data_IF_058193724257
#
_entry.id   IF_058193724257
#
_cell.length_a   1.000
_cell.length_b   1.000
_cell.length_c   1.000
_cell.angle_alpha   90.00
_cell.angle_beta   90.00
_cell.angle_gamma   90.00
#
_symmetry.space_group_name_H-M   'P 1'
#
loop_
_entity.id
_entity.type
_entity.pdbx_description
1 polymer ?
#
# COMPACT_ATOMS: atom_id res chain seq x y z
N UNK A 1 7.50 6.65 14.05
CA UNK A 1 6.46 6.80 15.28
C UNK A 1 4.95 6.47 13.95
N UNK A 2 3.83 5.92 14.46
CA UNK A 2 2.69 5.79 14.21
C UNK A 2 1.48 6.45 15.02
N UNK A 3 0.35 7.22 13.57
CA UNK A 3 -0.61 7.78 14.37
C UNK A 3 -1.93 7.41 13.58
N UNK A 4 -2.83 7.32 14.26
CA UNK A 4 -4.13 7.31 13.74
C UNK A 4 -4.77 8.52 12.91
N UNK A 5 -5.14 8.40 11.63
CA UNK A 5 -5.96 9.75 10.89
C UNK A 5 -6.90 9.20 10.91
N UNK A 6 -7.88 8.14 11.07
CA UNK A 6 -9.14 7.95 11.02
C UNK A 6 -9.21 6.69 11.78
N UNK A 7 -10.66 6.51 12.61
CA UNK A 7 -11.13 5.12 13.25
C UNK A 7 -12.00 4.56 12.53
N UNK A 8 -12.88 5.50 12.35
CA UNK A 8 -14.17 4.91 11.58
C UNK A 8 -14.10 4.80 10.00
N UNK A 9 -15.03 4.22 9.38
CA UNK A 9 -14.65 3.84 7.88
C UNK A 9 -14.66 5.02 6.98
N UNK A 10 -14.16 4.98 5.92
CA UNK A 10 -14.17 5.83 4.85
C UNK A 10 -14.27 5.27 3.44
N UNK A 11 -15.06 5.83 2.38
CA UNK A 11 -15.22 5.75 1.49
C UNK A 11 -13.90 5.76 0.71
N UNK A 12 -13.47 4.60 -0.40
CA UNK A 12 -11.98 5.21 -0.77
C UNK A 12 -12.67 4.88 -2.81
N UNK A 13 -12.15 5.64 -3.26
CA UNK A 13 -12.49 5.44 -4.96
C UNK A 13 -10.88 5.05 -5.58
N UNK A 14 -11.14 3.70 -6.35
CA UNK A 14 -9.33 3.08 -7.27
C UNK A 14 -10.31 3.45 -8.75
N UNK A 15 -9.14 4.03 -9.34
CA UNK A 15 -8.95 4.30 -10.75
C UNK A 15 -7.99 3.43 -11.06
N UNK A 16 -8.00 2.90 -11.98
CA UNK A 16 -7.31 1.95 -12.88
C UNK A 16 -6.45 2.42 -14.20
N UNK A 17 -5.10 2.27 -14.92
CA UNK A 17 -4.71 1.88 -16.26
C UNK A 17 -5.89 0.94 -17.17
N UNK A 18 -5.18 1.75 -18.42
CA UNK A 18 -6.05 0.69 -19.33
C UNK A 18 -7.38 0.35 -19.24
N UNK A 19 -8.47 1.34 -18.42
CA UNK A 19 -10.04 0.61 -19.04
C UNK A 19 -10.39 -0.03 -18.40
N UNK A 20 -9.50 -0.54 -16.99
CA UNK A 20 -10.23 -1.42 -15.83
C UNK A 20 -11.14 -1.14 -15.19
N UNK A 21 -12.45 -1.76 -14.39
CA UNK A 21 -13.54 -0.83 -13.96
C UNK A 21 -12.80 -0.34 -12.69
N UNK A 22 -13.39 1.32 -12.21
CA UNK A 22 -12.88 2.00 -11.23
C UNK A 22 -14.19 0.96 -10.50
N UNK A 23 -13.52 1.37 -9.11
CA UNK A 23 -14.24 1.03 -8.06
C UNK A 23 -14.37 1.58 -6.81
N UNK A 24 -15.11 1.16 -5.86
CA UNK A 24 -15.29 1.51 -4.53
C UNK A 24 -15.36 0.15 -3.20
N UNK A 25 -14.13 1.14 -2.43
CA UNK A 25 -13.49 0.53 -0.84
C UNK A 25 -13.94 0.68 0.10
N UNK A 26 -14.10 0.55 1.07
CA UNK A 26 -14.09 0.79 2.37
C UNK A 26 -13.21 0.22 3.45
N UNK A 27 -12.62 1.43 3.41
CA UNK A 27 -10.81 1.91 4.09
C UNK A 27 -11.59 2.18 5.70
N UNK A 28 -10.60 1.22 6.53
CA UNK A 28 -10.58 1.17 8.32
C UNK A 28 -9.49 1.89 8.41
N UNK A 29 -9.14 2.19 9.68
CA UNK A 29 -8.25 2.30 10.70
C UNK A 29 -6.63 3.00 9.88
N UNK A 30 -7.32 4.13 9.15
CA UNK A 30 -6.44 5.01 8.60
C UNK A 30 -5.24 5.35 9.26
N UNK A 31 -4.07 5.24 9.00
CA UNK A 31 -3.21 5.38 10.39
C UNK A 31 -1.82 5.87 9.15
N UNK A 32 -1.29 6.94 9.72
CA UNK A 32 0.01 7.67 9.49
C UNK A 32 1.68 6.72 9.91
N UNK A 33 2.23 6.01 9.15
CA UNK A 33 3.64 5.87 9.95
C UNK A 33 4.45 7.32 9.00
N UNK A 34 5.36 7.63 10.23
CA UNK A 34 6.56 8.41 10.19
C UNK A 34 7.84 8.15 10.32
N UNK A 35 8.65 7.95 9.20
CA UNK A 35 10.41 7.58 9.41
C UNK A 35 10.95 8.23 8.82
N UNK A 36 11.36 9.24 9.73
CA UNK A 36 12.46 10.60 9.01
C UNK A 36 11.62 10.92 7.67
N UNK A 37 11.58 11.16 6.65
CA UNK A 37 11.02 12.15 5.15
C UNK A 37 9.52 10.85 5.02
N UNK A 38 9.72 10.09 5.38
CA UNK A 38 8.89 8.97 4.33
C UNK A 38 7.51 8.49 5.59
N UNK A 39 6.78 9.16 4.94
CA UNK A 39 5.24 8.53 5.31
C UNK A 39 4.58 7.78 4.74
N UNK A 40 4.19 6.63 5.30
CA UNK A 40 3.65 5.67 4.97
C UNK A 40 2.16 5.74 5.75
N UNK A 41 0.98 6.12 4.50
CA UNK A 41 -0.43 5.88 4.94
C UNK A 41 -1.37 4.12 4.33
N UNK A 42 -1.32 3.51 6.16
CA UNK A 42 -2.02 2.16 6.32
C UNK A 42 -3.27 2.44 6.20
N UNK A 43 -3.95 1.32 5.33
CA UNK A 43 -5.60 1.97 5.47
C UNK A 43 -5.94 0.28 5.35
N UNK A 44 -6.71 -0.32 6.01
CA UNK A 44 -7.21 -1.57 6.14
C UNK A 44 -8.20 -1.81 4.98
N UNK A 45 -8.18 -2.56 4.10
CA UNK A 45 -9.47 -2.95 3.22
C UNK A 45 -9.89 -4.69 3.14
N UNK A 46 -9.48 -4.93 4.62
CA UNK A 46 -9.65 -6.62 4.36
C UNK A 46 -11.30 -6.79 5.17
N UNK A 47 -11.81 -5.69 5.26
CA UNK A 47 -13.14 -5.50 5.54
C UNK A 47 -14.24 -6.24 4.31
N UNK A 48 -13.98 -5.82 2.93
CA UNK A 48 -14.19 -5.94 1.66
C UNK A 48 -14.63 -7.30 1.12
N UNK A 49 -13.71 -8.29 1.23
CA UNK A 49 -13.73 -9.71 1.24
C UNK A 49 -14.56 -10.05 1.75
N UNK A 50 -14.56 -9.51 3.37
CA UNK A 50 -15.31 -10.57 4.45
C UNK A 50 -16.57 -10.30 3.80
N UNK A 51 -17.28 -9.60 2.60
CA UNK A 51 -18.72 -9.31 2.78
C UNK A 51 -19.45 -10.48 2.28
N UNK A 52 -20.84 -10.70 3.28
CA UNK A 52 -21.82 -11.88 3.07
C UNK A 52 -22.23 -12.40 1.38
N UNK A 53 -22.34 -10.56 1.12
CA UNK A 53 -22.99 -10.67 -0.33
C UNK A 53 -21.87 -10.12 -1.18
N UNK A 54 -21.52 -11.56 -2.28
CA UNK A 54 -20.31 -11.78 -3.59
C UNK A 54 -20.82 -10.83 -4.12
N UNK A 55 -21.75 -10.53 -4.86
CA UNK A 55 -22.09 -9.26 -5.58
C UNK A 55 -22.12 -7.86 -5.45
N UNK A 56 -21.53 -7.64 -3.69
CA UNK A 56 -21.74 -6.24 -3.41
C UNK A 56 -20.43 -5.58 -4.12
N UNK A 57 -20.50 -4.43 -4.39
CA UNK A 57 -19.69 -3.37 -5.54
C UNK A 57 -18.45 -3.21 -4.47
N UNK A 58 -18.55 -3.33 -3.37
CA UNK A 58 -16.92 -3.56 -2.22
C UNK A 58 -16.33 -5.06 -2.34
N UNK A 59 -16.95 -5.91 -2.90
CA UNK A 59 -16.59 -7.43 -2.87
C UNK A 59 -15.70 -7.59 -4.11
N UNK A 60 -16.79 -7.16 -5.02
CA UNK A 60 -16.27 -6.97 -6.50
C UNK A 60 -15.17 -6.54 -7.28
N UNK A 61 -15.33 -4.84 -6.24
CA UNK A 61 -13.66 -3.92 -5.73
C UNK A 61 -12.64 -4.48 -5.38
N UNK A 62 -12.69 -5.35 -4.21
CA UNK A 62 -11.84 -5.93 -3.46
C UNK A 62 -11.36 -7.13 -4.61
N UNK A 63 -11.61 -8.01 -4.95
CA UNK A 63 -11.27 -9.10 -6.09
C UNK A 63 -10.82 -7.95 -7.28
N UNK A 64 -11.37 -7.00 -7.59
CA UNK A 64 -10.64 -6.42 -8.86
C UNK A 64 -9.07 -5.78 -8.41
N UNK A 65 -8.99 -5.45 -7.14
CA UNK A 65 -7.92 -4.91 -6.76
C UNK A 65 -6.58 -5.60 -6.92
N UNK A 66 -7.46 -7.00 -6.29
CA UNK A 66 -6.29 -8.63 -6.12
C UNK A 66 -5.62 -8.93 -7.52
N UNK A 67 -6.52 -8.64 -8.65
CA UNK A 67 -6.03 -9.23 -9.98
C UNK A 67 -5.53 -7.77 -10.88
N UNK A 68 -5.91 -6.33 -10.33
CA UNK A 68 -5.04 -5.22 -11.26
C UNK A 68 -4.38 -4.43 -10.03
N UNK A 69 -3.63 -4.98 -8.99
CA UNK A 69 -2.91 -3.81 -8.39
C UNK A 69 -1.86 -3.38 -9.28
N UNK A 70 -0.93 -3.53 -9.86
CA UNK A 70 0.17 -3.11 -10.34
C UNK A 70 -0.53 -2.57 -11.38
N UNK A 71 -2.11 -1.98 -11.57
CA UNK A 71 -2.50 -0.72 -12.69
C UNK A 71 -3.35 -0.05 -11.86
N UNK A 72 -3.32 0.25 -10.69
CA UNK A 72 -3.65 1.38 -10.37
C UNK A 72 -3.23 2.32 -10.66
N UNK A 73 -4.05 3.29 -10.65
CA UNK A 73 -3.33 4.76 -11.45
C UNK A 73 -3.47 5.78 -10.11
N UNK A 74 -4.82 5.90 -9.49
CA UNK A 74 -4.92 6.82 -7.61
C UNK A 74 -5.79 6.31 -7.05
N UNK A 75 -5.93 6.20 -6.11
CA UNK A 75 -7.15 6.36 -5.09
C UNK A 75 -7.23 7.88 -4.45
N UNK A 76 -8.71 7.45 -4.46
CA UNK A 76 -9.18 9.08 -3.76
C UNK A 76 -9.76 8.55 -2.40
N UNK A 77 -9.61 9.59 -1.15
CA UNK A 77 -10.56 9.21 0.02
C UNK A 77 -10.92 10.89 -0.05
N UNK A 78 -12.28 10.89 0.16
CA UNK A 78 -13.11 12.19 0.08
C UNK A 78 -13.37 12.59 1.65
N UNK A 79 -12.24 12.28 2.20
CA UNK A 79 -12.30 12.37 3.99
C UNK A 79 -11.63 13.91 4.12
N UNK A 80 -12.14 14.45 4.89
CA UNK A 80 -11.61 16.28 5.05
C UNK A 80 -10.86 15.78 6.57
N UNK A 81 -11.11 14.71 6.83
CA UNK A 81 -10.02 14.61 8.64
C UNK A 81 -9.18 14.13 8.36
N UNK A 82 -8.80 13.05 7.47
CA UNK A 82 -7.60 12.32 6.63
C UNK A 82 -7.11 13.37 5.94
N UNK A 83 -7.37 14.38 4.86
CA UNK A 83 -6.90 15.54 4.52
C UNK A 83 -5.86 16.50 5.31
N UNK A 84 -6.56 16.78 6.45
CA UNK A 84 -6.36 17.63 7.12
C UNK A 84 -5.34 17.39 8.33
N UNK A 85 -5.16 16.07 8.31
CA UNK A 85 -3.99 15.48 9.45
C UNK A 85 -2.84 15.15 8.67
N UNK A 86 -3.09 14.47 6.94
CA UNK A 86 -1.75 14.61 6.39
C UNK A 86 -1.25 16.16 5.97
N UNK A 87 -1.97 16.25 5.94
CA UNK A 87 -1.19 18.67 5.57
C UNK A 87 -0.55 18.39 6.91
N UNK A 88 -0.96 18.08 8.03
CA UNK A 88 -0.44 18.48 9.42
C UNK A 88 1.16 17.46 9.28
N UNK A 89 1.09 16.53 8.94
CA UNK A 89 2.17 15.65 9.07
C UNK A 89 3.54 16.55 8.00
N UNK A 90 2.61 16.38 6.28
CA UNK A 90 3.38 16.65 6.07
C UNK A 90 4.44 17.67 5.51
N UNK A 91 3.72 18.80 6.60
CA UNK A 91 4.33 20.47 6.69
C UNK A 91 5.88 20.29 7.92
N UNK A 92 5.49 19.29 8.92
CA UNK A 92 6.66 18.80 9.63
C UNK A 92 8.08 18.49 8.51
N UNK A 93 7.61 18.29 7.82
CA UNK A 93 9.15 17.73 6.92
C UNK A 93 9.27 18.82 5.67
N UNK A 94 11.13 18.75 5.65
CA UNK A 94 11.34 19.69 4.04
C UNK A 94 11.39 18.97 2.90
N UNK A 95 11.12 17.76 2.98
CA UNK A 95 11.00 16.76 1.80
C UNK A 95 10.35 15.45 1.42
N UNK A 96 8.84 15.47 1.75
CA UNK A 96 8.21 14.67 2.74
C UNK A 96 8.09 13.42 1.36
N UNK A 97 8.41 12.60 1.64
CA UNK A 97 7.60 11.52 0.34
C UNK A 97 6.16 10.48 1.28
N UNK A 98 5.53 10.35 0.18
CA UNK A 98 4.35 9.26 0.47
C UNK A 98 4.33 8.07 0.25
N UNK A 99 4.67 6.86 0.81
CA UNK A 99 3.62 5.72 0.49
C UNK A 99 1.94 5.63 0.73
N UNK A 100 1.24 4.81 0.00
CA UNK A 100 0.09 4.15 0.21
C UNK A 100 0.70 2.47 0.41
N UNK A 101 -0.16 2.04 1.44
CA UNK A 101 -0.08 0.71 1.92
C UNK A 101 -1.90 0.06 1.84
N UNK A 102 -2.07 -0.64 1.52
CA UNK A 102 -3.13 -1.41 1.46
C UNK A 102 -3.10 -2.64 2.08
N UNK A 103 -3.89 -2.97 2.87
CA UNK A 103 -3.74 -4.00 3.88
C UNK A 103 -5.34 -4.98 3.33
N UNK A 104 -5.03 -5.80 2.71
CA UNK A 104 -6.62 -6.34 2.42
C UNK A 104 -6.63 -7.89 2.67
N UNK A 105 -5.23 -8.55 2.88
CA UNK A 105 -5.01 -9.52 3.85
C UNK A 105 -3.51 -9.99 4.35
N UNK A 106 -3.45 -10.81 5.05
CA UNK A 106 -1.71 -10.84 5.53
C UNK A 106 -0.92 -11.17 4.85
N UNK A 107 -1.57 -11.98 3.56
CA UNK A 107 -0.73 -12.59 2.15
C UNK A 107 -1.22 -11.24 0.91
N UNK A 108 -2.03 -10.45 1.23
CA UNK A 108 -2.31 -9.15 0.36
C UNK A 108 -2.07 -7.72 1.04
N UNK A 109 -1.16 -7.85 0.62
CA UNK A 109 -0.86 -6.03 1.12
C UNK A 109 0.21 -5.84 -0.13
N UNK A 110 -0.66 -4.48 -0.57
CA UNK A 110 0.20 -3.62 -2.11
C UNK A 110 0.50 -2.38 -1.20
N UNK A 111 1.98 -1.82 -1.76
CA UNK A 111 2.61 -1.00 -1.41
C UNK A 111 2.89 -0.23 -2.37
N UNK A 112 2.73 1.59 -2.31
CA UNK A 112 2.97 2.47 -3.50
C UNK A 112 3.33 3.43 -3.11
N UNK A 113 4.61 3.80 -4.09
CA UNK A 113 4.65 5.41 -3.71
C UNK A 113 3.91 6.39 -4.87
N UNK A 114 3.42 7.43 -3.78
CA UNK A 114 2.50 8.35 -4.47
C UNK A 114 2.46 9.69 -4.02
N UNK A 115 1.71 10.26 -5.54
CA UNK A 115 1.93 12.16 -5.22
C UNK A 115 0.25 12.18 -4.52
N UNK A 116 0.76 12.79 -3.43
CA UNK A 116 -0.89 13.67 -2.36
C UNK A 116 -0.79 14.86 -3.35
N UNK A 117 -2.40 14.55 -3.68
CA UNK A 117 -3.28 15.77 -4.51
C UNK A 117 -4.37 16.22 -3.60
N UNK A 118 -4.67 17.35 -3.24
CA UNK A 118 -6.00 18.11 -2.50
C UNK A 118 -6.98 17.77 -3.44
N UNK A 119 -8.08 17.32 -3.20
CA UNK A 119 -9.60 17.72 -3.99
C UNK A 119 -10.26 18.94 -3.76
N UNK A 120 -10.90 19.69 -4.80
CA UNK A 120 -11.44 20.30 -4.54
C UNK A 120 -12.61 20.56 -3.38
N UNK A 121 -13.23 19.42 -3.54
CA UNK A 121 -14.25 18.53 -3.08
C UNK A 121 -14.27 18.53 -1.61
N UNK A 122 -12.92 18.45 -1.04
CA UNK A 122 -12.65 17.68 0.45
C UNK A 122 -12.01 16.51 -0.15
N UNK A 123 -10.82 15.90 1.22
CA UNK A 123 -10.05 14.62 0.93
C UNK A 123 -8.93 14.46 -0.04
N UNK A 124 -8.39 13.70 -0.33
CA UNK A 124 -6.98 13.57 -1.16
C UNK A 124 -7.02 12.64 -2.22
N UNK A 125 -6.43 13.24 -3.24
CA UNK A 125 -6.01 11.65 -4.17
C UNK A 125 -4.94 11.47 -3.75
N UNK A 126 -4.04 10.36 -4.23
CA UNK A 126 -3.07 9.47 -3.88
C UNK A 126 -2.91 9.32 -5.51
N UNK A 127 -1.61 10.31 -6.42
CA UNK A 127 -1.65 9.27 -7.34
C UNK A 127 -0.63 8.58 -7.52
N UNK A 128 -0.85 7.34 -8.22
CA UNK A 128 0.52 6.03 -8.06
C UNK A 128 1.64 6.28 -8.88
N UNK A 129 2.96 6.88 -8.54
CA UNK A 129 3.95 6.75 -9.25
C UNK A 129 4.62 5.30 -9.74
N UNK A 130 4.75 5.05 -8.88
CA UNK A 130 5.31 3.02 -8.71
C UNK A 130 4.94 2.12 -7.60
N UNK A 131 4.91 0.85 -8.08
CA UNK A 131 4.37 -0.15 -7.26
C UNK A 131 5.43 -0.39 -6.43
N UNK A 132 5.63 -0.64 -5.10
CA UNK A 132 6.72 -1.13 -4.65
C UNK A 132 6.68 -2.64 -3.90
N UNK A 133 7.24 -3.54 -4.65
CA UNK A 133 7.49 -4.34 -4.26
C UNK A 133 7.81 -4.76 -2.70
N UNK A 134 7.30 -5.40 -1.68
CA UNK A 134 7.69 -5.76 -1.11
C UNK A 134 9.64 -6.66 -1.23
N UNK A 135 10.26 -5.93 -0.75
CA UNK A 135 11.63 -7.11 -0.89
C UNK A 135 11.29 -8.34 -0.12
N UNK A 136 11.46 -9.43 -0.33
CA UNK A 136 11.81 -10.28 -0.17
C UNK A 136 12.33 -11.10 1.17
N UNK A 137 12.44 -10.11 2.27
CA UNK A 137 13.34 -10.46 3.45
C UNK A 137 12.53 -10.94 4.14
N UNK A 138 12.82 -12.70 3.53
CA UNK A 138 13.07 -13.87 4.77
C UNK A 138 13.04 -14.89 4.12
N UNK A 139 14.02 -15.87 4.17
CA UNK A 139 14.37 -16.97 3.12
C UNK A 139 14.31 -17.51 1.72
N UNK A 140 15.85 -17.42 1.24
CA UNK A 140 16.23 -18.16 0.26
C UNK A 140 17.85 -18.42 0.64
N UNK A 141 18.13 -19.17 1.44
CA UNK A 141 19.08 -19.26 1.97
C UNK A 141 20.49 -18.87 0.58
N UNK A 142 21.56 -18.39 0.53
CA UNK A 142 22.64 -17.94 -0.58
C UNK A 142 23.35 -19.39 0.15
N UNK A 143 23.05 -20.56 -0.04
CA UNK A 143 23.86 -21.44 -0.53
C UNK A 143 25.20 -21.35 -1.40
N UNK A 144 26.22 -20.77 -1.47
CA UNK A 144 27.30 -21.08 -2.20
C UNK A 144 28.43 -21.98 -1.89
N UNK A 145 28.11 -23.24 -2.30
CA UNK A 145 29.27 -23.97 -1.94
C UNK A 145 30.42 -23.82 -2.53
N UNK A 146 31.50 -23.27 -1.94
CA UNK A 146 32.62 -23.20 -1.66
C UNK A 146 33.29 -23.80 -2.03
N UNK A 147 33.87 -23.79 -3.26
CA UNK A 147 34.72 -24.98 -4.14
C UNK A 147 36.17 -25.03 -3.38
N UNK A 148 36.24 -26.14 -2.79
CA UNK A 148 37.52 -26.05 -2.25
C UNK A 148 38.57 -27.28 -2.90
N UNK A 149 39.42 -26.44 -3.66
CA UNK A 149 40.19 -26.86 -4.89
C UNK A 149 41.45 -27.95 -3.59
N UNK A 150 41.72 -28.77 -4.89
CA UNK A 150 42.87 -30.03 -4.37
C UNK A 150 44.28 -29.76 -3.57
N UNK A 151 44.15 -30.36 -2.36
CA UNK A 151 45.84 -30.76 -2.30
C UNK A 151 45.68 -31.56 -1.08
N UNK A 152 46.64 -32.86 -1.97
CA UNK A 152 47.89 -33.48 -1.81
C UNK A 152 48.22 -34.20 -1.01
N UNK A 153 47.57 -35.78 -0.80
CA UNK A 153 48.55 -36.16 0.33
C UNK A 153 49.75 -37.57 -0.34
N UNK A 154 50.70 -37.31 -1.12
CA UNK A 154 51.61 -38.42 -1.27
C UNK A 154 51.74 -39.33 -0.30
N UNK A 155 52.53 -40.40 -0.27
CA UNK A 155 53.43 -41.11 0.01
C UNK A 155 53.01 -41.69 1.54
N UNK A 156 52.93 -42.87 2.32
CA UNK A 156 54.29 -44.11 1.93
C UNK A 156 52.87 -45.35 2.41
#
# INVERSE_FOLDING_TARGET
MKQSLRKTPSHLHLAYKYGEPSGGLLGRNLALEVDGDTFTLEVDISGNLKARNKSSPWHVAANNLVRNHHKLKSLQCPDNLVRARLIRAWESVRHPKLRLKLVLAPEHVYIYDVAPHSLFTGGVQLDVQAYLEEDETVAGGHWVPTSEAAHNGKHA
#
